data_IF_880663013068
#
_entry.id   IF_880663013068
#
_cell.length_a   1.000
_cell.length_b   1.000
_cell.length_c   1.000
_cell.angle_alpha   90.00
_cell.angle_beta   90.00
_cell.angle_gamma   90.00
#
_symmetry.space_group_name_H-M   'P 1'
#
loop_
_entity.id
_entity.type
_entity.pdbx_description
1 polymer ?
#
# COMPACT_ATOMS: atom_id res chain seq x y z
N UNK A 1 -10.94 54.57 4.77
CA UNK A 1 -10.18 53.14 5.51
C UNK A 1 -11.24 52.00 5.21
N UNK A 2 -11.14 51.43 4.56
CA UNK A 2 -11.94 49.82 4.55
C UNK A 2 -12.38 49.14 2.86
N UNK A 3 -11.26 48.83 2.50
CA UNK A 3 -11.70 48.05 1.33
C UNK A 3 -9.98 47.26 0.99
N UNK A 4 -9.88 46.26 1.73
CA UNK A 4 -8.80 45.06 1.64
C UNK A 4 -8.88 44.07 2.41
N UNK A 5 -9.75 43.43 2.31
CA UNK A 5 -10.03 41.56 2.77
C UNK A 5 -10.52 41.28 2.39
N UNK A 6 -10.89 40.55 1.04
CA UNK A 6 -11.42 39.15 0.03
C UNK A 6 -10.77 38.81 -0.96
N UNK A 7 -9.76 38.58 -1.15
CA UNK A 7 -9.45 37.94 -2.57
C UNK A 7 -7.91 36.99 -2.12
N UNK A 8 -7.93 36.37 -1.34
CA UNK A 8 -6.71 35.30 -1.10
C UNK A 8 -7.05 34.40 -0.62
N UNK A 9 -8.54 33.82 -0.57
CA UNK A 9 -8.36 32.38 -0.22
C UNK A 9 -9.53 31.04 -0.92
N UNK A 10 -9.06 32.02 -2.60
CA UNK A 10 -10.09 30.49 -3.43
C UNK A 10 -8.42 29.91 -4.49
N UNK A 11 -6.97 30.85 -4.80
CA UNK A 11 -5.77 30.23 -4.57
C UNK A 11 -5.72 29.57 -4.15
N UNK A 12 -5.18 29.60 -2.71
CA UNK A 12 -4.65 28.51 -1.41
C UNK A 12 -5.42 27.55 -1.98
N UNK A 13 -7.15 27.44 -1.74
CA UNK A 13 -7.45 26.03 -1.43
C UNK A 13 -7.45 25.20 -2.68
N UNK A 14 -7.30 25.78 -3.77
CA UNK A 14 -7.26 25.02 -5.30
C UNK A 14 -5.59 23.87 -5.70
N UNK A 15 -4.26 24.89 -5.17
CA UNK A 15 -2.98 24.55 -4.85
C UNK A 15 -2.55 23.62 -4.06
N UNK A 16 -3.82 23.88 -2.73
CA UNK A 16 -3.16 22.44 -1.49
C UNK A 16 -4.25 21.12 -1.90
N UNK A 17 -5.52 21.70 -2.49
CA UNK A 17 -6.22 20.08 -3.04
C UNK A 17 -5.51 19.30 -3.90
N UNK A 18 -5.15 20.35 -4.86
CA UNK A 18 -4.09 19.29 -6.12
C UNK A 18 -2.62 18.77 -5.54
N UNK A 19 -2.28 19.42 -4.29
CA UNK A 19 -1.02 18.80 -3.81
C UNK A 19 -0.95 17.86 -2.82
N UNK A 20 -2.22 17.77 -2.46
CA UNK A 20 -2.22 16.32 -1.66
C UNK A 20 -3.07 15.24 -2.47
N UNK A 21 -3.63 15.29 -3.56
CA UNK A 21 -4.38 14.16 -4.36
C UNK A 21 -2.82 13.37 -4.94
N UNK A 22 -1.82 14.07 -5.47
CA UNK A 22 -0.44 13.29 -5.55
C UNK A 22 0.01 12.62 -4.53
N UNK A 23 0.29 13.55 -3.51
CA UNK A 23 1.05 13.12 -2.45
C UNK A 23 -0.01 11.46 -2.01
N UNK A 24 -1.20 11.21 -1.86
CA UNK A 24 -2.24 10.14 -1.87
C UNK A 24 -1.65 9.10 -3.12
N UNK A 25 -1.65 9.49 -4.40
CA UNK A 25 -1.80 8.68 -5.12
C UNK A 25 0.12 8.21 -5.49
N UNK A 26 1.05 8.95 -4.71
CA UNK A 26 1.92 8.54 -4.98
C UNK A 26 2.43 7.58 -3.29
N UNK A 27 1.56 7.66 -2.37
CA UNK A 27 1.62 6.32 -1.18
C UNK A 27 0.87 5.15 -1.73
N UNK A 28 0.17 5.29 -2.66
CA UNK A 28 -0.88 3.93 -3.13
C UNK A 28 -0.14 3.32 -4.08
N UNK A 29 0.94 3.99 -4.85
CA UNK A 29 1.85 3.49 -5.86
C UNK A 29 3.18 2.90 -4.62
N UNK A 30 3.29 3.27 -3.84
CA UNK A 30 4.42 3.00 -2.81
C UNK A 30 3.86 1.54 -2.03
N UNK A 31 2.58 2.28 -1.54
CA UNK A 31 2.43 0.22 -1.23
C UNK A 31 2.06 -0.34 -2.51
N UNK A 32 1.52 -0.37 -3.33
CA UNK A 32 1.44 -1.36 -4.29
C UNK A 32 3.11 -2.29 -4.98
N UNK A 33 4.00 -0.85 -4.43
CA UNK A 33 5.40 -1.31 -4.80
C UNK A 33 6.14 -2.33 -4.02
N UNK A 34 5.38 -1.79 -2.58
CA UNK A 34 5.88 -3.10 -1.66
C UNK A 34 5.24 -4.42 -1.80
N UNK A 35 4.16 -4.41 -2.14
CA UNK A 35 3.34 -5.78 -2.01
C UNK A 35 3.64 -6.37 -3.61
N UNK A 36 4.14 -5.98 -4.53
CA UNK A 36 4.93 -6.08 -5.51
C UNK A 36 6.43 -6.63 -5.29
N UNK A 37 6.76 -6.14 -4.25
CA UNK A 37 8.04 -6.90 -3.62
C UNK A 37 8.23 -7.98 -3.46
N UNK A 38 7.17 -7.93 -1.87
CA UNK A 38 6.93 -8.95 -0.92
C UNK A 38 6.23 -10.00 -2.25
N UNK A 39 5.83 -10.27 -3.11
CA UNK A 39 5.44 -10.74 -4.37
C UNK A 39 6.75 -11.83 -4.58
N UNK A 40 7.53 -11.11 -4.91
CA UNK A 40 9.13 -11.60 -5.53
C UNK A 40 9.48 -12.16 -4.62
N UNK A 41 9.83 -11.65 -3.16
CA UNK A 41 10.03 -12.06 -2.48
C UNK A 41 9.62 -13.44 -2.09
N UNK A 42 8.51 -13.59 -1.75
CA UNK A 42 7.60 -15.09 -1.76
C UNK A 42 7.50 -16.19 -2.73
N UNK A 43 7.46 -15.80 -4.12
CA UNK A 43 7.28 -16.85 -5.30
C UNK A 43 8.83 -16.94 -5.74
N UNK A 44 9.74 -15.95 -5.96
CA UNK A 44 10.57 -16.57 -6.80
C UNK A 44 11.87 -16.18 -5.45
N UNK A 45 12.29 -15.60 -4.47
CA UNK A 45 12.88 -15.68 -3.79
C UNK A 45 13.02 -16.74 -1.85
N UNK A 46 12.28 -16.95 -2.47
CA UNK A 46 12.15 -17.87 -0.90
C UNK A 46 12.99 -18.33 -0.10
N UNK A 47 13.27 -19.23 -0.71
CA UNK A 47 14.32 -20.51 -0.49
C UNK A 47 15.97 -19.19 -1.15
N UNK A 48 16.38 -18.25 -1.48
CA UNK A 48 17.36 -17.92 -2.08
C UNK A 48 18.26 -16.96 -0.65
N UNK A 49 19.29 -16.73 -0.37
CA UNK A 49 19.85 -16.07 0.49
C UNK A 49 18.82 -14.65 0.50
N UNK A 50 18.49 -13.98 -0.21
CA UNK A 50 17.81 -12.86 0.47
C UNK A 50 16.46 -13.27 0.54
N UNK A 51 15.61 -14.16 0.65
CA UNK A 51 14.33 -14.72 0.97
C UNK A 51 15.09 -14.91 2.65
N UNK A 52 15.96 -15.69 2.52
CA UNK A 52 16.18 -16.80 4.29
C UNK A 52 16.76 -15.07 5.01
N UNK A 53 17.08 -14.74 4.57
CA UNK A 53 17.37 -13.00 5.61
C UNK A 53 16.73 -12.22 5.89
N UNK A 54 15.87 -12.22 4.95
CA UNK A 54 14.65 -11.26 4.76
C UNK A 54 13.21 -11.82 5.99
N UNK A 55 12.93 -13.17 5.96
CA UNK A 55 12.18 -13.92 6.98
C UNK A 55 12.74 -14.24 7.61
N UNK A 56 14.01 -14.66 7.50
CA UNK A 56 14.48 -15.23 9.16
C UNK A 56 14.74 -16.67 9.30
N UNK A 57 14.18 -16.95 7.76
CA UNK A 57 14.27 -18.62 7.49
C UNK A 57 15.61 -19.57 7.52
N UNK A 58 15.68 -20.64 7.87
CA UNK A 58 16.75 -21.82 7.69
C UNK A 58 16.11 -21.71 6.55
N UNK A 59 17.47 -22.95 5.65
CA UNK A 59 16.86 -23.71 4.26
C UNK A 59 15.99 -24.70 4.47
N UNK A 60 16.32 -25.75 5.60
CA UNK A 60 14.85 -26.27 5.30
C UNK A 60 13.70 -26.12 5.66
N UNK A 61 13.27 -25.35 6.42
CA UNK A 61 12.10 -24.36 6.66
C UNK A 61 11.41 -23.84 5.32
N UNK A 62 12.61 -23.18 5.07
CA UNK A 62 12.39 -22.63 3.52
C UNK A 62 12.13 -23.36 2.34
N UNK A 63 12.14 -24.56 2.17
CA UNK A 63 12.38 -25.66 1.29
C UNK A 63 10.71 -26.05 2.08
N UNK A 64 10.71 -26.78 3.05
CA UNK A 64 9.25 -27.04 3.49
C UNK A 64 7.92 -26.16 3.58
N UNK A 65 8.21 -24.90 3.57
CA UNK A 65 6.96 -24.10 3.19
C UNK A 65 6.96 -23.04 1.94
N UNK A 66 7.71 -23.60 0.98
CA UNK A 66 8.03 -23.00 -0.29
C UNK A 66 6.43 -22.77 -0.94
N UNK A 67 5.96 -23.93 -0.95
CA UNK A 67 4.44 -23.60 -1.43
C UNK A 67 3.47 -22.52 -1.20
N UNK A 68 3.37 -22.80 0.29
CA UNK A 68 2.45 -21.86 1.46
C UNK A 68 3.32 -20.41 0.98
N UNK A 69 4.73 -19.92 1.04
CA UNK A 69 4.69 -18.73 0.62
C UNK A 69 4.75 -18.27 -0.67
N UNK A 70 4.59 -19.07 -2.05
CA UNK A 70 4.17 -19.19 -3.27
C UNK A 70 2.59 -18.74 -3.22
N UNK A 71 1.72 -19.26 -2.22
CA UNK A 71 0.46 -18.95 -2.45
C UNK A 71 0.11 -17.32 -1.73
N UNK A 72 0.90 -17.27 -0.36
CA UNK A 72 0.82 -16.11 0.03
C UNK A 72 1.63 -14.59 -0.92
N UNK A 73 2.67 -14.98 -1.93
CA UNK A 73 3.12 -13.99 -3.03
C UNK A 73 2.24 -13.95 -3.84
N UNK A 74 1.36 -14.90 -4.25
CA UNK A 74 0.36 -14.24 -5.31
C UNK A 74 -1.13 -13.73 -4.99
N UNK A 75 -1.35 -13.96 -3.47
CA UNK A 75 -2.27 -12.74 -2.57
C UNK A 75 -1.46 -11.21 -2.71
N UNK A 76 -0.32 -11.07 -2.45
CA UNK A 76 0.92 -9.55 -2.80
C UNK A 76 0.24 -9.45 -4.07
N UNK A 77 0.31 -10.39 -5.01
CA UNK A 77 0.23 -9.71 -6.59
C UNK A 77 -1.28 -9.43 -6.82
N UNK A 78 -2.18 -9.79 -6.19
CA UNK A 78 -3.51 -9.30 -6.20
C UNK A 78 -4.08 -8.44 -5.61
N UNK A 79 -3.05 -8.11 -4.97
CA UNK A 79 -3.26 -6.35 -4.07
C UNK A 79 -3.21 -5.62 -4.81
N UNK A 80 -1.30 -5.63 -5.47
CA UNK A 80 -0.89 -4.88 -5.88
C UNK A 80 -1.77 -4.49 -7.73
N UNK A 81 -2.44 -5.60 -8.03
CA UNK A 81 -2.92 -5.53 -9.39
C UNK A 81 -4.09 -4.53 -9.16
N UNK A 82 -4.92 -5.23 -7.87
CA UNK A 82 -6.19 -4.32 -7.65
C UNK A 82 -5.71 -2.31 -7.10
N UNK A 83 -4.12 -2.27 -6.41
CA UNK A 83 -4.02 -0.79 -6.31
C UNK A 83 -3.84 -0.09 -7.93
N UNK A 84 -2.62 -0.82 -8.43
CA UNK A 84 -2.74 0.07 -9.96
C UNK A 84 -3.87 0.04 -10.35
N UNK A 85 -4.62 -0.81 -10.62
CA UNK A 85 -6.47 -0.31 -11.46
C UNK A 85 -6.62 0.45 -10.76
N UNK A 86 -6.55 0.72 -9.61
CA UNK A 86 -7.50 1.97 -8.91
C UNK A 86 -6.85 2.71 -9.29
N UNK A 87 -5.52 3.38 -9.64
CA UNK A 87 -5.03 4.38 -9.80
C UNK A 87 -5.15 4.78 -11.62
N UNK A 88 -5.01 3.66 -12.36
CA UNK A 88 -5.56 4.03 -13.68
C UNK A 88 -7.10 3.88 -14.54
N UNK A 89 -8.06 3.70 -13.43
CA UNK A 89 -9.46 3.74 -13.59
C UNK A 89 -9.71 4.88 -14.22
N UNK A 90 -10.52 5.25 -15.66
CA UNK A 90 -10.34 6.00 -15.97
C UNK A 90 -11.85 7.30 -15.08
N UNK A 91 -12.54 6.75 -14.42
CA UNK A 91 -14.16 7.57 -13.77
C UNK A 91 -12.77 7.14 -12.01
N UNK A 92 -12.41 8.57 -11.57
CA UNK A 92 -11.67 9.11 -10.38
C UNK A 92 -12.78 8.39 -9.13
N UNK A 93 -13.74 8.13 -9.47
CA UNK A 93 -14.74 7.78 -8.56
C UNK A 93 -15.07 6.25 -7.68
N UNK A 94 -15.05 5.34 -8.95
CA UNK A 94 -14.70 4.31 -9.26
C UNK A 94 -13.11 3.81 -8.60
N UNK A 95 -12.28 4.65 -9.39
CA UNK A 95 -10.77 4.28 -8.96
C UNK A 95 -10.08 4.83 -7.68
N UNK A 96 -11.30 6.06 -6.77
CA UNK A 96 -11.09 5.90 -5.09
C UNK A 96 -11.66 4.79 -4.67
N UNK A 97 -12.96 3.82 -5.03
CA UNK A 97 -13.63 2.52 -3.89
C UNK A 97 -12.88 1.90 -4.09
N UNK A 98 -12.12 1.49 -5.34
CA UNK A 98 -11.18 0.16 -5.57
C UNK A 98 -9.79 0.14 -4.66
N UNK A 99 -9.53 1.83 -4.59
CA UNK A 99 -8.14 1.90 -3.83
C UNK A 99 -8.73 1.88 -2.28
N UNK A 100 -9.80 2.78 -1.80
CA UNK A 100 -10.12 2.17 -0.30
C UNK A 100 -9.98 0.59 -0.08
N UNK A 101 -11.04 0.02 -1.02
CA UNK A 101 -10.96 -1.61 -0.43
C UNK A 101 -9.90 -1.83 -0.24
N UNK A 102 -8.99 -2.24 -1.58
CA UNK A 102 -7.68 -2.73 -1.27
C UNK A 102 -6.74 -2.20 -0.56
N UNK A 103 -6.37 -0.82 0.36
CA UNK A 103 -6.03 -0.33 1.25
C UNK A 103 -6.78 -1.00 2.61
N UNK A 104 -7.78 -0.98 2.90
CA UNK A 104 -8.39 -1.75 3.70
C UNK A 104 -7.91 -3.49 3.96
N UNK A 105 -7.71 -4.09 2.78
CA UNK A 105 -7.79 -5.34 2.87
C UNK A 105 -6.26 -5.74 3.38
N UNK A 106 -5.05 -4.51 3.18
CA UNK A 106 -3.54 -4.25 3.51
C UNK A 106 -3.91 -4.09 4.53
N UNK A 107 -4.28 -3.58 4.94
CA UNK A 107 -4.57 -3.03 7.02
C UNK A 107 -4.58 -4.05 7.63
N UNK A 108 -6.06 -4.85 7.24
CA UNK A 108 -6.35 -6.03 8.10
C UNK A 108 -5.46 -6.80 7.99
N UNK A 109 -5.18 -7.38 6.68
CA UNK A 109 -3.66 -8.48 6.69
C UNK A 109 -2.40 -7.98 7.48
N UNK A 110 -1.96 -7.15 7.59
CA UNK A 110 -0.86 -6.30 7.74
C UNK A 110 -0.96 -6.57 9.42
N UNK A 111 -2.06 -5.79 9.85
CA UNK A 111 -2.23 -5.99 11.44
C UNK A 111 -2.54 -7.63 12.15
N UNK A 112 -3.44 -8.42 11.26
CA UNK A 112 -3.45 -9.51 11.40
C UNK A 112 -1.92 -10.73 11.40
N UNK A 113 -1.26 -10.11 10.19
CA UNK A 113 0.33 -10.81 10.20
C UNK A 113 1.27 -10.51 11.44
N UNK A 114 1.28 -8.98 11.71
CA UNK A 114 1.78 -8.43 13.02
C UNK A 114 1.33 -9.55 14.44
N UNK A 115 -0.28 -9.63 14.65
CA UNK A 115 -0.39 -10.02 15.40
C UNK A 115 0.35 -11.40 15.45
N UNK A 116 0.17 -12.40 14.27
CA UNK A 116 0.80 -14.04 14.66
C UNK A 116 1.48 -14.43 13.72
N UNK A 117 2.41 -13.58 12.96
CA UNK A 117 4.03 -13.92 13.02
C UNK A 117 4.99 -12.87 12.87
N UNK A 118 4.98 -11.63 13.05
CA UNK A 118 5.63 -10.29 13.52
C UNK A 118 5.16 -8.85 13.32
N UNK A 119 5.44 -8.24 14.59
CA UNK A 119 5.26 -6.84 14.98
C UNK A 119 5.59 -6.17 13.65
N UNK A 120 7.04 -6.42 12.71
CA UNK A 120 7.32 -6.17 11.72
C UNK A 120 6.45 -5.78 10.70
N UNK A 121 5.91 -6.35 10.52
CA UNK A 121 4.82 -7.38 9.39
C UNK A 121 3.05 -5.71 9.62
N UNK A 122 3.08 -5.38 10.77
CA UNK A 122 2.59 -4.31 10.72
C UNK A 122 3.32 -3.27 10.58
N UNK A 123 4.54 -2.65 10.78
CA UNK A 123 5.12 -1.65 10.27
C UNK A 123 5.04 -1.06 8.74
N UNK A 124 5.18 -2.68 7.88
CA UNK A 124 5.77 -2.57 7.05
C UNK A 124 4.54 -3.10 5.82
N UNK A 125 3.83 -3.04 6.34
CA UNK A 125 1.95 -3.40 5.38
C UNK A 125 1.14 -2.22 6.39
N UNK A 126 0.67 -2.47 6.99
CA UNK A 126 -0.79 -1.93 7.88
C UNK A 126 -0.78 -0.06 8.09
N UNK A 127 0.91 0.04 8.38
CA UNK A 127 0.99 1.12 8.96
C UNK A 127 1.10 2.39 7.19
N UNK A 128 1.92 2.15 6.39
CA UNK A 128 1.95 2.55 4.99
C UNK A 128 0.49 2.81 4.46
N UNK A 129 -0.21 1.38 4.72
CA UNK A 129 -1.48 1.38 4.01
C UNK A 129 -2.29 2.16 4.64
N UNK A 130 -2.52 2.09 5.98
CA UNK A 130 -3.31 3.11 6.55
C UNK A 130 -2.41 5.02 6.09
N UNK A 131 -1.63 5.21 6.32
CA UNK A 131 -1.21 6.73 5.99
C UNK A 131 -1.39 7.08 4.44
N UNK A 132 -1.44 6.28 3.85
CA UNK A 132 -2.02 6.40 2.27
C UNK A 132 -3.58 6.54 2.44
N UNK A 133 -4.40 5.33 2.85
CA UNK A 133 -5.76 5.80 3.02
C UNK A 133 -5.94 6.99 3.70
N UNK A 134 -5.91 7.64 4.54
CA UNK A 134 -5.90 8.90 5.54
C UNK A 134 -5.64 10.07 4.46
N UNK A 135 -4.46 9.97 3.90
CA UNK A 135 -4.17 11.06 2.57
C UNK A 135 -4.94 11.03 1.65
N UNK A 136 -5.38 9.64 1.37
CA UNK A 136 -6.64 9.66 -0.09
C UNK A 136 -8.15 10.03 0.41
N UNK A 137 -8.24 9.77 2.13
CA UNK A 137 -9.83 10.27 2.03
C UNK A 137 -9.83 11.91 2.85
N UNK A 138 -8.64 12.56 2.60
CA UNK A 138 -8.46 14.02 2.76
C UNK A 138 -7.93 14.83 1.92
N UNK A 139 -7.79 13.93 0.70
CA UNK A 139 -7.29 14.60 -0.58
C UNK A 139 -8.78 14.19 -1.88
N UNK A 140 -9.82 13.35 -1.45
CA UNK A 140 -10.92 13.06 -2.19
C UNK A 140 -12.49 14.20 -2.28
#
# INVERSE_FOLDING_TARGET
MVFAARRNTVSDQSVSGGTMIYVAKCLVVLVAALHAYFLILEMCLWTKPQGLKTFGNTPAKAADTAVLAANQGLYNGFLTAGLIWSLLHPNPAFGFQIAVFFLLCVIVAGLYGGYSVSKRITMVQALPAAIALICLWLAS
#
